data_IF_912379612585
#
_entry.id   IF_912379612585
#
_cell.length_a   1.000
_cell.length_b   1.000
_cell.length_c   1.000
_cell.angle_alpha   90.00
_cell.angle_beta   90.00
_cell.angle_gamma   90.00
#
_symmetry.space_group_name_H-M   'P 1'
#
loop_
_entity.id
_entity.type
_entity.pdbx_description
1 polymer ?
#
# COMPACT_ATOMS: atom_id res chain seq x y z
N UNK A 1 31.48 -23.27 -26.08
CA UNK A 1 30.29 -22.57 -26.34
C UNK A 1 29.46 -22.13 -25.32
N UNK A 2 29.89 -20.80 -24.66
CA UNK A 2 29.20 -19.89 -23.70
C UNK A 2 28.16 -19.75 -23.79
N UNK A 3 27.52 -20.23 -23.15
CA UNK A 3 25.80 -19.59 -23.32
C UNK A 3 25.48 -18.93 -21.98
N UNK A 4 25.55 -17.43 -22.93
CA UNK A 4 24.56 -16.15 -22.40
C UNK A 4 23.65 -16.60 -21.60
N UNK A 5 23.44 -16.58 -20.42
CA UNK A 5 21.84 -16.55 -20.15
C UNK A 5 21.76 -15.52 -19.49
N UNK A 6 20.92 -15.11 -20.30
CA UNK A 6 20.47 -13.11 -20.47
C UNK A 6 19.17 -13.35 -19.12
N UNK A 7 20.46 -12.84 -17.80
CA UNK A 7 19.66 -12.75 -16.52
C UNK A 7 18.79 -11.39 -17.24
N UNK A 8 17.28 -11.69 -17.08
CA UNK A 8 16.68 -10.50 -16.87
C UNK A 8 16.66 -10.00 -15.90
N UNK A 9 17.62 -8.29 -15.88
CA UNK A 9 17.31 -7.48 -14.44
C UNK A 9 16.36 -7.29 -13.93
N UNK A 10 16.13 -8.28 -12.63
CA UNK A 10 14.49 -8.11 -12.04
C UNK A 10 14.34 -6.58 -11.34
N UNK A 11 13.38 -6.16 -12.26
CA UNK A 11 13.08 -4.50 -11.61
C UNK A 11 12.03 -4.54 -11.15
N UNK A 12 12.60 -4.89 -10.00
CA UNK A 12 11.59 -4.70 -8.69
C UNK A 12 11.51 -3.44 -8.16
N UNK A 13 10.53 -2.50 -9.02
CA UNK A 13 9.40 -1.46 -8.62
C UNK A 13 10.03 -1.01 -6.77
N UNK A 14 10.13 -2.00 -5.73
CA UNK A 14 9.76 -2.28 -4.58
C UNK A 14 11.91 -1.68 -4.26
N UNK A 15 12.31 -0.69 -3.95
CA UNK A 15 14.01 -0.55 -3.29
C UNK A 15 13.45 -0.69 -2.09
N UNK A 16 13.66 -1.85 -1.19
CA UNK A 16 13.46 -2.11 0.14
C UNK A 16 11.77 -2.02 0.30
N UNK A 17 11.32 -3.07 1.48
CA UNK A 17 10.28 -3.21 1.63
C UNK A 17 9.25 -1.80 1.94
N UNK A 18 9.31 -1.28 1.07
CA UNK A 18 8.48 0.33 1.27
C UNK A 18 7.83 0.44 0.45
N UNK A 19 6.52 1.08 0.83
CA UNK A 19 5.73 1.57 -0.56
C UNK A 19 6.42 2.38 -0.89
N UNK A 20 5.44 2.69 -2.77
CA UNK A 20 6.24 3.98 -3.32
C UNK A 20 6.07 5.01 -2.76
N UNK A 21 7.14 5.61 -3.38
CA UNK A 21 7.31 7.12 -2.63
C UNK A 21 6.18 8.20 -2.99
N UNK A 22 5.23 9.36 -2.22
CA UNK A 22 4.71 10.17 -3.52
C UNK A 22 5.70 11.19 -3.53
N UNK A 23 5.41 11.84 -4.90
CA UNK A 23 6.28 12.75 -5.45
C UNK A 23 7.82 12.96 -5.50
N UNK A 24 8.45 11.85 -6.34
CA UNK A 24 9.75 11.44 -6.13
C UNK A 24 9.35 11.62 -7.77
N UNK A 25 10.34 13.08 -8.18
CA UNK A 25 10.75 13.42 -9.15
C UNK A 25 11.45 12.38 -10.01
N UNK A 26 10.77 12.08 -11.51
CA UNK A 26 11.26 11.48 -12.14
C UNK A 26 10.72 9.74 -12.38
N UNK A 27 9.59 9.54 -11.21
CA UNK A 27 9.21 8.56 -11.23
C UNK A 27 8.04 8.19 -11.53
N UNK A 28 6.75 7.36 -11.49
CA UNK A 28 5.76 7.22 -11.83
C UNK A 28 4.95 7.78 -10.32
N UNK A 29 3.87 8.04 -10.27
CA UNK A 29 3.00 7.87 -8.89
C UNK A 29 2.58 6.65 -8.26
N UNK A 30 2.09 6.50 -7.30
CA UNK A 30 1.71 5.36 -6.68
C UNK A 30 0.02 4.82 -7.39
N UNK A 31 0.34 3.91 -7.61
CA UNK A 31 -1.53 2.62 -8.34
C UNK A 31 -1.19 1.69 -7.16
N UNK A 32 -3.05 1.15 -7.35
CA UNK A 32 -3.28 0.30 -6.72
C UNK A 32 -2.59 -0.68 -6.94
N UNK A 33 -2.04 -0.95 -7.83
CA UNK A 33 -1.26 -2.42 -8.28
C UNK A 33 0.03 -2.03 -7.06
N UNK A 34 0.71 -1.21 -7.06
CA UNK A 34 1.68 -1.31 -6.43
C UNK A 34 1.23 -1.49 -4.52
N UNK A 35 0.23 -0.59 -4.11
CA UNK A 35 -0.22 -1.07 -2.82
C UNK A 35 -1.23 -2.54 -2.84
N UNK A 36 -1.40 -3.16 -3.71
CA UNK A 36 -1.73 -4.49 -3.60
C UNK A 36 -0.05 -5.44 -3.46
N UNK A 37 0.67 -5.52 -4.22
CA UNK A 37 1.71 -5.89 -4.25
C UNK A 37 2.95 -5.54 -2.72
N UNK A 38 1.93 -4.21 -1.92
CA UNK A 38 2.58 -4.09 -0.82
C UNK A 38 1.95 -4.60 0.06
N UNK A 39 1.22 -4.83 0.53
CA UNK A 39 -0.23 -5.07 1.08
C UNK A 39 0.36 -7.01 0.92
N UNK A 40 0.67 -7.74 -0.41
CA UNK A 40 0.39 -9.25 -0.23
C UNK A 40 2.44 -9.53 -0.21
N UNK A 41 3.36 -8.50 0.42
CA UNK A 41 4.31 -9.03 1.08
C UNK A 41 4.45 -9.41 2.14
N UNK A 42 5.05 -11.19 1.80
CA UNK A 42 4.90 -11.78 3.01
C UNK A 42 5.48 -11.53 4.03
N UNK A 43 6.12 -10.44 4.67
CA UNK A 43 5.90 -9.80 5.81
C UNK A 43 5.08 -8.89 6.47
N UNK A 44 4.26 -8.60 5.88
CA UNK A 44 2.89 -7.71 5.81
C UNK A 44 1.60 -8.68 5.92
N UNK A 45 1.43 -9.14 4.73
CA UNK A 45 0.37 -9.96 4.71
C UNK A 45 -0.75 -11.08 5.87
N UNK A 46 0.44 -11.30 6.90
CA UNK A 46 -0.15 -11.99 8.20
C UNK A 46 -0.74 -10.46 9.00
N UNK A 47 -0.10 -9.51 8.95
CA UNK A 47 -0.06 -8.83 9.75
C UNK A 47 -1.89 -8.07 9.89
N UNK A 48 -1.96 -7.38 10.90
CA UNK A 48 -3.38 -6.70 11.18
C UNK A 48 -3.43 -5.28 10.23
N UNK A 49 -4.56 -5.01 9.58
CA UNK A 49 -4.28 -3.45 8.64
C UNK A 49 -4.48 -2.78 8.58
N UNK A 50 -4.20 -2.05 10.27
CA UNK A 50 -3.73 -1.26 11.46
C UNK A 50 -2.34 -1.25 11.45
N UNK A 51 -1.68 -2.56 11.06
CA UNK A 51 -0.36 -2.20 11.10
C UNK A 51 0.76 -1.93 9.66
N UNK A 52 -0.20 -2.79 8.35
CA UNK A 52 -0.10 -2.38 7.01
C UNK A 52 -0.03 -1.30 6.79
N UNK A 53 -1.40 -0.49 7.42
CA UNK A 53 -1.11 1.16 7.32
C UNK A 53 -0.50 1.93 7.99
N UNK A 54 0.41 1.20 8.72
CA UNK A 54 1.96 2.39 9.44
C UNK A 54 2.71 2.76 8.52
N UNK A 55 2.28 3.24 7.45
CA UNK A 55 3.32 3.42 6.69
C UNK A 55 2.74 5.09 5.99
N UNK A 56 3.37 6.24 6.16
CA UNK A 56 2.97 7.54 5.71
C UNK A 56 2.40 7.38 4.08
N UNK A 57 3.34 6.92 3.62
CA UNK A 57 2.81 6.93 1.81
C UNK A 57 1.38 6.37 1.48
N UNK A 58 1.48 5.18 2.13
CA UNK A 58 0.21 4.78 2.20
C UNK A 58 -0.94 5.69 2.34
N UNK A 59 -0.87 6.41 3.48
CA UNK A 59 -1.98 6.91 4.27
C UNK A 59 -1.99 8.56 3.13
N UNK A 60 -0.87 9.03 2.91
CA UNK A 60 -1.64 9.93 2.04
C UNK A 60 -2.12 9.26 0.44
N UNK A 61 -1.66 8.42 -0.30
CA UNK A 61 -2.03 7.80 -1.26
C UNK A 61 -3.73 7.32 -1.05
N UNK A 62 -3.80 6.54 0.26
CA UNK A 62 -5.11 6.55 0.46
C UNK A 62 -5.98 7.58 0.69
N UNK A 63 -5.60 9.06 1.34
CA UNK A 63 -6.45 10.03 1.55
C UNK A 63 -6.70 10.74 0.24
N UNK A 64 -5.62 10.67 -0.63
CA UNK A 64 -5.86 11.03 -1.96
C UNK A 64 -7.31 10.05 -3.23
N UNK A 65 -7.19 9.27 -2.86
CA UNK A 65 -7.55 8.34 -3.97
C UNK A 65 -9.32 7.09 -3.22
N UNK A 66 -9.02 6.97 -2.21
CA UNK A 66 -10.42 6.03 -1.16
C UNK A 66 -10.96 6.82 -0.35
N UNK A 67 -10.44 7.19 0.54
CA UNK A 67 -11.14 7.69 1.97
C UNK A 67 -10.87 9.44 2.45
N UNK A 68 -12.19 10.23 2.63
CA UNK A 68 -12.13 11.34 2.75
C UNK A 68 -11.59 12.37 4.28
N UNK A 69 -10.26 13.10 3.18
CA UNK A 69 -9.46 13.58 4.16
C UNK A 69 -10.24 14.13 5.39
N UNK A 70 -11.40 14.48 5.26
CA UNK A 70 -11.88 15.15 6.73
C UNK A 70 -12.51 14.36 7.49
N UNK A 71 -13.23 13.07 7.30
CA UNK A 71 -14.14 12.47 7.48
C UNK A 71 -13.22 11.36 8.48
N UNK A 72 -13.19 10.62 7.40
CA UNK A 72 -12.50 9.19 7.25
C UNK A 72 -10.54 8.98 8.04
N UNK A 73 -9.70 9.89 7.25
CA UNK A 73 -8.35 10.10 7.40
C UNK A 73 -7.86 10.18 8.86
N UNK A 74 -8.73 10.97 9.58
CA UNK A 74 -8.33 11.25 11.18
C UNK A 74 -8.41 10.03 12.01
N UNK A 75 -9.91 9.20 11.65
CA UNK A 75 -10.14 7.95 12.34
C UNK A 75 -9.03 7.29 12.21
N UNK A 76 -8.79 6.69 10.72
CA UNK A 76 -7.58 6.22 9.80
C UNK A 76 -6.75 6.24 11.09
N UNK A 77 -6.01 7.23 11.15
CA UNK A 77 -4.39 7.87 11.73
C UNK A 77 -4.88 7.63 13.20
N UNK A 78 -5.92 7.99 13.97
CA UNK A 78 -6.20 7.71 15.05
C UNK A 78 -6.08 6.28 15.53
N UNK A 79 -6.72 4.88 14.77
CA UNK A 79 -6.62 3.71 15.01
C UNK A 79 -5.08 3.13 14.65
N UNK A 80 -4.44 3.62 13.54
CA UNK A 80 -3.19 3.54 13.10
C UNK A 80 -1.95 3.64 14.36
N UNK A 81 -2.43 4.97 15.33
CA UNK A 81 -1.64 5.37 16.52
C UNK A 81 -1.52 4.30 17.76
N UNK A 82 -3.12 4.41 17.72
CA UNK A 82 -3.75 3.71 18.55
C UNK A 82 -3.71 2.10 19.17
N UNK A 83 -3.10 1.53 17.49
CA UNK A 83 -3.68 0.07 17.11
C UNK A 83 -5.08 -0.62 17.60
N UNK A 84 -5.73 0.25 17.50
CA UNK A 84 -7.21 0.02 17.79
C UNK A 84 -8.02 -0.64 16.33
N UNK A 85 -7.68 -2.10 16.29
CA UNK A 85 -8.05 -3.10 15.05
C UNK A 85 -9.38 -3.09 15.08
N UNK A 86 -10.83 -2.75 15.69
CA UNK A 86 -12.05 -2.84 15.68
C UNK A 86 -12.53 -1.47 15.18
N UNK A 87 -11.80 -0.31 15.46
CA UNK A 87 -11.65 1.55 14.89
C UNK A 87 -11.54 1.44 13.24
N UNK A 88 -10.98 0.17 13.12
CA UNK A 88 -10.31 -0.06 11.55
C UNK A 88 -11.28 -1.14 10.31
N UNK A 89 -11.97 -1.69 10.92
CA UNK A 89 -12.60 -2.69 10.33
C UNK A 89 -13.24 -2.83 9.00
N UNK A 90 -14.34 -1.69 9.50
CA UNK A 90 -15.41 -1.21 8.38
C UNK A 90 -14.45 -0.66 7.23
N UNK A 91 -13.25 0.24 7.31
CA UNK A 91 -12.26 0.86 6.32
C UNK A 91 -11.62 -0.37 5.80
N UNK A 92 -11.23 -1.68 6.68
CA UNK A 92 -10.75 -2.57 5.46
C UNK A 92 -11.74 -3.30 4.60
N UNK A 93 -12.72 -3.31 4.93
CA UNK A 93 -14.11 -4.13 3.54
C UNK A 93 -13.78 -2.95 2.32
N UNK A 94 -13.96 -1.47 3.00
CA UNK A 94 -13.91 -0.66 1.84
C UNK A 94 -12.71 -0.68 1.16
N UNK A 95 -11.35 -0.42 1.71
CA UNK A 95 -10.44 -0.88 0.93
C UNK A 95 -10.26 -1.56 0.14
N UNK A 96 -10.25 -2.92 0.48
CA UNK A 96 -10.33 -4.02 0.25
C UNK A 96 -11.19 -5.00 -1.65
N UNK A 97 -12.50 -4.02 -1.03
CA UNK A 97 -13.36 -3.17 -2.83
C UNK A 97 -12.92 -2.90 -3.53
N UNK A 98 -12.44 -1.71 -3.03
CA UNK A 98 -11.32 -1.38 -3.89
C UNK A 98 -10.21 -1.40 -4.55
N UNK A 99 -9.55 -2.00 -3.57
CA UNK A 99 -8.87 -2.91 -4.36
C UNK A 99 -9.12 -4.03 -5.10
N UNK A 100 -10.02 -4.56 -5.01
CA UNK A 100 -10.90 -5.58 -6.37
C UNK A 100 -11.28 -5.00 -7.56
N UNK A 101 -11.28 -3.63 -7.25
CA UNK A 101 -12.42 -3.19 -8.65
C UNK A 101 -11.28 -2.12 -9.41
N UNK A 102 -10.37 -1.94 -8.85
CA UNK A 102 -9.33 -1.50 -9.52
C UNK A 102 -7.84 -2.10 -10.13
N UNK A 103 -8.63 -3.45 -10.60
CA UNK A 103 -7.62 -4.42 -11.22
C UNK A 103 -7.65 -4.79 -12.47
N UNK A 104 -9.44 -4.48 -12.86
CA UNK A 104 -9.84 -4.06 -14.23
C UNK A 104 -9.59 -3.37 -15.22
#
# INVERSE_FOLDING_TARGET
MTAYVAVEAFQSDIIGNRFVRISRPGEAPPTFANLRRFFDDPKRKSLPLVEQLRDFHVLVFLMETVFDWKCDMPRIAQAVVTRDKNGIAAYETVLREYMRSAGN
#
